data_IF_949905070787
#
_entry.id   IF_949905070787
#
_cell.length_a   1.000
_cell.length_b   1.000
_cell.length_c   1.000
_cell.angle_alpha   90.00
_cell.angle_beta   90.00
_cell.angle_gamma   90.00
#
_symmetry.space_group_name_H-M   'P 1'
#
loop_
_entity.id
_entity.type
_entity.pdbx_description
1 polymer ?
#
# COMPACT_ATOMS: atom_id res chain seq x y z
N UNK A 1 25.49 24.09 4.63
CA UNK A 1 24.73 23.22 3.53
C UNK A 1 23.24 22.41 4.41
N UNK A 2 22.15 23.26 3.75
CA UNK A 2 20.86 22.87 3.95
C UNK A 2 20.66 21.66 3.60
N UNK A 3 20.04 20.37 4.54
CA UNK A 3 20.25 19.47 4.62
C UNK A 3 18.77 19.38 3.85
N UNK A 4 18.87 18.66 2.28
CA UNK A 4 17.24 18.34 2.20
C UNK A 4 16.68 17.18 2.29
N UNK A 5 15.28 17.48 2.64
CA UNK A 5 14.34 16.45 3.53
C UNK A 5 13.43 16.32 2.22
N UNK A 6 13.65 14.79 1.95
CA UNK A 6 13.66 14.69 0.45
C UNK A 6 13.08 13.18 0.67
N UNK A 7 12.41 12.80 -0.17
CA UNK A 7 11.97 11.15 -0.82
C UNK A 7 12.96 9.95 -0.90
N UNK A 8 14.21 11.20 -1.05
CA UNK A 8 15.50 10.33 -1.69
C UNK A 8 16.61 10.25 -0.48
N UNK A 9 16.86 9.20 -0.17
CA UNK A 9 18.08 9.04 0.46
C UNK A 9 19.27 8.97 -0.08
N UNK A 10 20.48 9.44 0.30
CA UNK A 10 21.69 8.99 -0.39
C UNK A 10 22.65 7.74 0.70
N UNK A 11 22.92 6.78 0.18
CA UNK A 11 23.69 5.78 0.95
C UNK A 11 25.08 6.70 0.83
N UNK A 12 26.11 6.51 2.08
CA UNK A 12 26.96 6.86 2.35
C UNK A 12 28.02 5.26 2.41
N UNK A 13 29.04 5.96 2.04
CA UNK A 13 30.44 5.28 1.55
C UNK A 13 30.43 3.69 2.41
N UNK A 14 29.96 4.43 3.62
CA UNK A 14 30.11 3.53 5.12
C UNK A 14 28.90 2.78 5.18
N UNK A 15 28.24 3.05 4.77
CA UNK A 15 26.43 1.83 4.84
C UNK A 15 26.59 0.83 4.15
N UNK A 16 27.73 0.26 3.24
CA UNK A 16 27.65 -0.95 2.36
C UNK A 16 27.69 -1.82 3.29
N UNK A 17 26.53 -2.54 2.76
CA UNK A 17 25.88 -3.72 3.71
C UNK A 17 26.74 -5.13 3.96
N UNK A 18 26.50 -5.22 5.35
CA UNK A 18 26.88 -6.92 5.83
C UNK A 18 25.81 -7.37 4.81
N UNK A 19 26.33 -8.61 4.11
CA UNK A 19 25.56 -9.43 3.27
C UNK A 19 24.70 -10.47 4.36
N UNK A 20 23.58 -10.37 4.43
CA UNK A 20 22.67 -11.14 4.83
C UNK A 20 21.51 -11.63 4.25
N UNK A 21 21.42 -12.81 4.13
CA UNK A 21 20.37 -13.65 3.14
C UNK A 21 19.14 -13.95 3.75
N UNK A 22 18.98 -12.91 5.61
CA UNK A 22 18.01 -12.88 5.92
C UNK A 22 17.10 -11.98 5.36
N UNK A 23 15.73 -12.26 5.64
CA UNK A 23 14.80 -11.35 5.35
C UNK A 23 14.34 -10.28 6.56
N UNK A 24 14.60 -9.30 6.39
CA UNK A 24 14.48 -8.65 8.06
C UNK A 24 13.11 -8.50 8.57
N UNK A 25 13.69 -8.43 9.49
CA UNK A 25 12.35 -8.46 10.41
C UNK A 25 10.84 -8.01 10.79
N UNK A 26 11.31 -6.72 9.80
CA UNK A 26 10.19 -5.42 9.71
C UNK A 26 9.38 -5.88 8.08
N UNK A 27 10.17 -6.72 7.03
CA UNK A 27 9.61 -7.31 5.80
C UNK A 27 8.93 -8.49 6.31
N UNK A 28 9.31 -9.55 7.13
CA UNK A 28 9.40 -11.02 6.97
C UNK A 28 7.60 -10.95 7.66
N UNK A 29 7.91 -9.64 8.92
CA UNK A 29 6.45 -9.95 9.69
C UNK A 29 4.76 -9.79 8.59
N UNK A 30 5.12 -9.50 7.74
CA UNK A 30 4.33 -9.63 5.99
C UNK A 30 3.81 -10.64 5.70
N UNK A 31 4.28 -11.68 6.14
CA UNK A 31 5.06 -13.19 6.02
C UNK A 31 5.26 -13.77 4.38
N UNK A 32 4.58 -14.15 3.52
CA UNK A 32 4.55 -14.76 2.18
C UNK A 32 5.40 -13.39 1.34
N UNK A 33 6.40 -12.71 1.47
CA UNK A 33 6.88 -11.93 0.55
C UNK A 33 7.51 -11.68 -1.04
N UNK A 34 7.39 -11.24 -1.57
CA UNK A 34 7.63 -10.98 -3.14
C UNK A 34 8.03 -10.06 -3.00
N UNK A 35 9.49 -9.66 -3.71
CA UNK A 35 10.04 -8.56 -3.33
C UNK A 35 10.07 -7.89 -5.16
N UNK A 36 10.10 -6.85 -5.27
CA UNK A 36 9.51 -6.23 -6.58
C UNK A 36 10.59 -5.26 -6.52
N UNK A 37 10.57 -4.35 -8.14
CA UNK A 37 11.24 -3.03 -8.22
C UNK A 37 11.29 -2.24 -7.71
N UNK A 38 9.40 -1.99 -7.33
CA UNK A 38 8.57 -1.15 -7.07
C UNK A 38 7.43 -1.37 -6.58
N UNK A 39 6.68 -0.40 -5.84
CA UNK A 39 4.99 -0.71 -5.14
C UNK A 39 4.66 -0.94 -6.15
N UNK A 40 5.06 0.45 -6.97
CA UNK A 40 4.11 0.24 -8.59
C UNK A 40 4.15 -0.94 -9.27
N UNK A 41 5.14 -1.52 -9.25
CA UNK A 41 5.43 -3.01 -9.52
C UNK A 41 4.78 -3.97 -9.09
N UNK A 42 4.91 -4.04 -8.08
CA UNK A 42 3.66 -4.90 -6.97
C UNK A 42 2.53 -5.13 -7.16
N UNK A 43 1.82 -3.75 -7.08
CA UNK A 43 0.38 -3.46 -7.48
C UNK A 43 0.11 -3.96 -9.01
N UNK A 44 1.42 -3.92 -9.87
CA UNK A 44 0.99 -4.10 -11.36
C UNK A 44 0.69 -5.99 -11.65
N UNK A 45 1.65 -6.22 -10.81
CA UNK A 45 1.80 -8.15 -10.85
C UNK A 45 0.75 -8.51 -9.60
N UNK A 46 0.53 -7.83 -8.66
CA UNK A 46 -0.86 -8.12 -8.19
C UNK A 46 -1.87 -8.32 -8.91
N UNK A 47 -1.90 -6.67 -9.80
CA UNK A 47 -3.20 -6.90 -10.85
C UNK A 47 -3.57 -7.85 -11.71
N UNK A 48 -2.58 -8.96 -12.16
CA UNK A 48 -2.43 -9.59 -13.47
C UNK A 48 -2.77 -11.02 -12.49
N UNK A 49 -2.67 -11.05 -11.78
CA UNK A 49 -2.89 -12.60 -10.82
C UNK A 49 -4.76 -12.36 -10.10
N UNK A 50 -5.27 -11.43 -9.89
CA UNK A 50 -6.34 -10.99 -9.02
C UNK A 50 -7.50 -11.00 -10.07
N UNK A 51 -8.58 -11.36 -9.63
CA UNK A 51 -9.62 -11.74 -10.70
C UNK A 51 -11.39 -11.55 -9.24
N UNK A 52 -11.53 -10.11 -9.66
CA UNK A 52 -12.53 -9.71 -8.88
C UNK A 52 -13.58 -10.36 -9.70
N UNK A 53 -14.80 -9.90 -9.34
CA UNK A 53 -16.33 -10.16 -9.83
C UNK A 53 -16.44 -8.63 -10.45
N UNK A 54 -15.72 -7.64 -10.53
CA UNK A 54 -16.29 -6.32 -10.84
C UNK A 54 -14.60 -6.06 -11.26
N UNK A 55 -14.39 -5.34 -12.24
CA UNK A 55 -12.97 -4.61 -12.73
C UNK A 55 -13.11 -3.07 -12.42
N UNK A 56 -14.21 -2.92 -11.28
CA UNK A 56 -13.77 -1.09 -10.31
C UNK A 56 -13.01 -1.40 -9.19
N UNK A 57 -12.16 -0.41 -8.81
CA UNK A 57 -11.66 0.06 -7.85
C UNK A 57 -12.15 1.00 -7.06
N UNK A 58 -12.09 0.89 -5.81
CA UNK A 58 -12.46 2.47 -5.16
C UNK A 58 -11.19 2.75 -4.38
N UNK A 59 -10.72 3.95 -4.41
CA UNK A 59 -9.52 4.06 -4.16
C UNK A 59 -9.59 5.62 -2.81
N UNK A 60 -8.82 5.91 -2.43
CA UNK A 60 -8.70 7.32 -1.52
C UNK A 60 -8.72 8.63 -2.36
N UNK A 61 -9.41 9.50 -2.43
CA UNK A 61 -9.62 10.81 -3.38
C UNK A 61 -7.80 11.28 -3.29
N UNK A 62 -7.20 11.08 -2.05
CA UNK A 62 -5.70 11.87 -1.97
C UNK A 62 -4.90 10.68 -2.37
N UNK A 63 -5.01 10.62 -3.53
CA UNK A 63 -3.31 9.45 -3.25
C UNK A 63 -2.51 9.71 -5.12
N UNK A 64 -1.35 9.10 -4.79
CA UNK A 64 -0.52 9.51 -5.86
C UNK A 64 -0.81 8.85 -7.39
N UNK A 65 -0.41 9.06 -8.29
CA UNK A 65 -0.05 8.56 -9.75
C UNK A 65 -0.42 7.46 -9.81
N UNK A 66 0.93 7.12 -9.19
CA UNK A 66 2.12 6.00 -9.15
C UNK A 66 0.79 4.47 -8.80
N UNK A 67 -0.22 4.94 -8.27
CA UNK A 67 -0.86 3.99 -7.79
C UNK A 67 -2.16 3.55 -8.53
N UNK A 68 -2.97 4.82 -9.39
CA UNK A 68 -3.76 4.83 -10.03
C UNK A 68 -3.45 4.48 -11.39
N UNK A 69 -1.58 4.54 -11.95
CA UNK A 69 -1.75 4.10 -13.21
C UNK A 69 -1.73 2.44 -13.55
N UNK A 70 -1.37 1.99 -12.53
CA UNK A 70 -1.75 0.40 -12.45
C UNK A 70 -2.95 -0.40 -12.66
N UNK A 71 -3.44 0.87 -12.13
CA UNK A 71 -5.20 -0.03 -12.22
C UNK A 71 -5.70 0.92 -13.89
N UNK A 72 -5.59 1.80 -14.15
CA UNK A 72 -5.72 2.09 -15.73
C UNK A 72 -5.52 1.40 -16.53
N UNK A 73 -3.62 1.15 -16.34
CA UNK A 73 -3.55 0.17 -17.49
C UNK A 73 -4.07 -1.31 -17.32
N UNK A 74 -4.53 -2.22 -16.14
CA UNK A 74 -5.06 -2.94 -15.93
C UNK A 74 -6.63 -3.48 -16.39
N UNK A 75 -7.21 -1.91 -17.00
CA UNK A 75 -8.41 -1.81 -17.45
C UNK A 75 -9.39 -1.56 -16.24
N UNK A 76 -9.40 -1.18 -15.12
CA UNK A 76 -10.12 -1.01 -13.88
C UNK A 76 -10.71 0.13 -14.33
N UNK A 77 -12.29 0.53 -13.83
CA UNK A 77 -12.65 1.44 -13.91
C UNK A 77 -12.52 2.18 -12.44
N UNK A 78 -12.10 3.74 -12.38
CA UNK A 78 -11.61 3.92 -10.84
C UNK A 78 -12.83 5.01 -10.55
N UNK A 79 -13.01 4.79 -8.99
CA UNK A 79 -14.23 5.16 -8.12
C UNK A 79 -13.54 6.03 -7.00
N UNK A 80 -13.66 6.90 -6.31
CA UNK A 80 -13.13 7.64 -4.97
C UNK A 80 -13.96 7.63 -3.84
N UNK A 81 -13.18 7.34 -2.92
CA UNK A 81 -13.96 7.73 -1.59
C UNK A 81 -13.04 9.56 -1.06
N UNK A 82 -13.83 10.04 -0.51
CA UNK A 82 -12.87 11.04 0.15
C UNK A 82 -12.65 10.89 1.34
N UNK A 83 -11.06 11.82 1.62
CA UNK A 83 -10.55 11.56 3.04
C UNK A 83 -10.46 13.28 3.34
N UNK A 84 -10.69 13.59 5.03
CA UNK A 84 -10.82 14.48 5.35
C UNK A 84 -9.24 15.20 5.23
N UNK A 85 -9.03 16.46 6.18
CA UNK A 85 -7.81 17.39 6.95
C UNK A 85 -7.06 17.11 7.90
N UNK A 86 -7.31 15.29 8.37
CA UNK A 86 -7.04 14.37 8.95
C UNK A 86 -6.28 13.24 8.47
N UNK A 87 -6.81 12.92 7.13
CA UNK A 87 -6.87 11.86 6.30
C UNK A 87 -6.97 10.69 6.46
N UNK A 88 -8.54 10.53 7.24
CA UNK A 88 -9.35 9.53 7.47
C UNK A 88 -10.20 9.59 6.35
N UNK A 89 -11.08 8.67 5.96
CA UNK A 89 -12.12 8.72 4.96
C UNK A 89 -13.81 9.23 5.99
N UNK A 90 -14.33 10.35 4.85
CA UNK A 90 -14.95 10.98 5.05
C UNK A 90 -16.15 10.17 5.14
N UNK A 91 -16.33 9.03 4.80
CA UNK A 91 -18.00 8.36 4.25
C UNK A 91 -17.45 6.94 4.61
N UNK A 92 -17.99 6.18 5.52
CA UNK A 92 -17.57 4.91 5.34
C UNK A 92 -18.73 4.00 5.20
N UNK A 93 -20.12 4.65 5.02
CA UNK A 93 -21.36 4.15 4.23
C UNK A 93 -21.33 3.93 3.29
N UNK A 94 -20.36 5.00 2.47
CA UNK A 94 -20.41 4.83 1.03
C UNK A 94 -19.29 4.05 0.53
N UNK A 95 -17.96 3.71 1.29
CA UNK A 95 -16.81 2.08 0.56
C UNK A 95 -17.77 1.33 1.25
N UNK A 96 -18.57 0.87 2.13
CA UNK A 96 -19.01 -0.30 2.94
C UNK A 96 -20.20 -0.38 1.02
N UNK A 97 -21.11 0.36 0.99
CA UNK A 97 -21.73 0.12 0.09
C UNK A 97 -21.52 0.43 -1.28
N UNK A 98 -20.21 0.66 -1.43
CA UNK A 98 -19.51 0.27 -2.78
C UNK A 98 -19.80 -0.95 -3.50
N UNK A 99 -20.23 -0.72 -5.37
CA UNK A 99 -19.93 -2.00 -5.83
C UNK A 99 -18.91 -2.41 -6.55
N UNK A 100 -17.36 -1.96 -6.14
CA UNK A 100 -16.44 -2.15 -6.16
C UNK A 100 -15.73 -3.58 -6.29
N UNK A 101 -15.51 -4.07 -7.25
CA UNK A 101 -14.15 -5.72 -6.86
C UNK A 101 -12.75 -5.29 -6.13
N UNK A 102 -12.79 -4.42 -6.36
CA UNK A 102 -11.78 -3.78 -5.95
C UNK A 102 -11.09 -2.85 -4.51
N UNK A 103 -11.11 -2.70 -2.91
CA UNK A 103 -11.13 -1.73 -2.41
C UNK A 103 -9.36 -1.52 -2.26
N UNK A 104 -9.01 -0.50 -2.10
CA UNK A 104 -7.45 0.02 -2.07
C UNK A 104 -7.26 1.14 -1.13
N UNK A 105 -6.44 0.67 0.37
CA UNK A 105 -6.74 2.14 1.72
C UNK A 105 -4.91 2.10 1.92
N UNK A 106 -4.71 3.40 2.17
CA UNK A 106 -3.38 3.44 2.65
C UNK A 106 -3.33 3.98 3.89
N UNK A 107 -2.24 4.01 4.78
CA UNK A 107 -1.64 4.99 5.78
C UNK A 107 -1.06 6.41 5.28
N UNK A 108 -1.26 7.50 5.76
CA UNK A 108 -0.19 8.52 5.62
C UNK A 108 0.46 8.97 6.52
N UNK A 109 1.59 9.39 5.89
CA UNK A 109 2.87 10.37 6.36
C UNK A 109 3.45 9.27 8.07
N UNK A 110 3.05 8.11 8.00
CA UNK A 110 3.27 7.24 9.21
C UNK A 110 2.39 7.48 10.32
N UNK A 111 1.28 7.80 10.21
CA UNK A 111 0.01 8.13 10.87
C UNK A 111 -1.06 7.15 10.97
N UNK A 112 -1.03 6.54 11.89
CA UNK A 112 -2.43 5.30 11.50
C UNK A 112 -3.41 5.85 11.70
N UNK A 113 -3.32 5.91 9.84
CA UNK A 113 -4.64 6.60 9.69
C UNK A 113 -6.05 5.23 8.83
N UNK A 114 -5.42 4.35 9.36
CA UNK A 114 -6.57 3.35 9.00
C UNK A 114 -7.29 2.21 9.93
N UNK A 115 -7.21 2.70 11.46
CA UNK A 115 -7.73 2.10 12.22
C UNK A 115 -8.95 2.02 12.13
N UNK A 116 -9.65 3.38 11.92
CA UNK A 116 -11.03 3.48 11.25
C UNK A 116 -11.65 2.30 10.05
N UNK A 117 -10.83 2.10 9.17
CA UNK A 117 -11.15 1.46 8.61
C UNK A 117 -10.86 -0.65 8.48
N UNK A 118 -10.76 -0.79 9.81
CA UNK A 118 -10.50 -1.87 10.19
C UNK A 118 -11.69 -3.24 10.53
N UNK A 119 -12.40 -2.41 10.83
CA UNK A 119 -13.87 -3.66 10.93
C UNK A 119 -14.41 -3.76 9.10
N UNK A 120 -14.24 -2.24 8.55
CA UNK A 120 -14.53 -2.43 7.31
C UNK A 120 -14.10 -3.50 6.44
N UNK A 121 -12.57 -3.23 6.36
CA UNK A 121 -11.97 -4.27 5.61
C UNK A 121 -12.70 -5.94 5.87
N UNK A 122 -12.35 -6.01 7.00
CA UNK A 122 -13.34 -7.49 7.10
C UNK A 122 -14.65 -7.32 6.76
N UNK A 123 -15.21 -6.46 6.75
CA UNK A 123 -16.87 -6.56 6.23
C UNK A 123 -16.50 -6.84 4.61
N UNK A 124 -16.05 -6.06 4.05
CA UNK A 124 -15.14 -6.09 2.24
C UNK A 124 -14.88 -7.46 1.78
N UNK A 125 -14.06 -8.19 2.74
CA UNK A 125 -13.56 -9.60 2.13
C UNK A 125 -14.42 -10.45 2.73
N UNK A 126 -15.59 -10.78 3.49
CA UNK A 126 -16.54 -11.18 3.59
C UNK A 126 -17.72 -11.10 2.07
N UNK A 127 -17.50 -10.14 1.71
CA UNK A 127 -18.56 -9.84 0.25
C UNK A 127 -17.71 -10.01 -0.87
N UNK A 128 -16.78 -10.60 -0.70
CA UNK A 128 -15.76 -11.27 -1.73
C UNK A 128 -14.86 -9.81 -2.76
N UNK A 129 -15.04 -8.80 -1.85
CA UNK A 129 -14.17 -7.61 -2.17
C UNK A 129 -12.79 -7.91 -1.75
N UNK A 130 -11.80 -7.56 -2.92
CA UNK A 130 -10.51 -7.98 -2.95
C UNK A 130 -9.87 -6.76 -2.12
N UNK A 131 -9.47 -6.55 -1.11
CA UNK A 131 -8.38 -5.82 -0.25
C UNK A 131 -7.15 -5.74 -0.41
N UNK A 132 -6.70 -4.46 -0.81
CA UNK A 132 -5.19 -4.08 -0.53
C UNK A 132 -4.99 -3.07 0.48
N UNK A 133 -3.66 -3.17 0.78
CA UNK A 133 -3.33 -1.84 1.73
C UNK A 133 -1.85 -1.44 0.94
N UNK A 134 -1.60 -0.61 1.10
CA UNK A 134 -0.28 0.26 0.92
C UNK A 134 0.20 0.65 2.08
N UNK A 135 1.20 0.03 2.05
CA UNK A 135 2.37 0.45 3.79
C UNK A 135 2.93 1.46 3.18
N UNK A 136 3.12 1.99 1.99
CA UNK A 136 4.63 2.92 1.68
C UNK A 136 4.66 3.76 2.48
N UNK A 137 3.60 4.53 2.85
CA UNK A 137 4.13 5.56 3.87
C UNK A 137 4.19 5.09 5.77
N UNK A 138 3.58 4.19 5.69
CA UNK A 138 3.52 3.90 7.28
C UNK A 138 4.06 1.57 7.30
N UNK A 139 5.13 2.00 6.63
CA UNK A 139 6.33 0.47 6.63
C UNK A 139 6.44 0.66 8.22
N UNK A 140 7.39 1.29 8.73
CA UNK A 140 7.50 1.35 10.16
C UNK A 140 6.85 1.98 11.21
N UNK A 141 5.91 2.10 10.93
CA UNK A 141 4.55 2.89 11.70
C UNK A 141 3.87 1.64 12.54
N UNK A 142 3.68 0.64 11.64
CA UNK A 142 2.74 -0.70 11.92
C UNK A 142 3.21 -1.62 12.56
N UNK A 143 4.20 -1.72 13.67
CA UNK A 143 5.12 -2.66 14.53
C UNK A 143 4.14 -3.47 15.23
N UNK A 144 2.66 -3.43 15.16
CA UNK A 144 1.79 -4.66 15.84
C UNK A 144 0.80 -4.36 15.50
N UNK A 145 0.01 -4.24 14.54
CA UNK A 145 -1.57 -3.72 13.61
C UNK A 145 -1.38 -5.57 13.63
N UNK A 146 -2.13 -6.06 13.61
CA UNK A 146 -2.44 -7.60 12.55
C UNK A 146 -2.57 -6.70 11.21
N UNK A 147 -2.41 -7.53 10.04
CA UNK A 147 -2.82 -7.68 8.64
C UNK A 147 -4.14 -8.01 8.60
N UNK A 148 -4.76 -6.97 7.72
CA UNK A 148 -6.54 -7.61 7.50
C UNK A 148 -6.78 -7.43 6.33
N UNK A 149 -6.01 -6.90 5.10
CA UNK A 149 -6.15 -7.10 3.99
C UNK A 149 -5.78 -7.98 3.79
N UNK A 150 -6.46 -8.46 2.29
CA UNK A 150 -5.51 -9.49 1.36
C UNK A 150 -4.33 -9.73 0.90
N UNK A 151 -3.99 -8.48 0.66
CA UNK A 151 -2.69 -8.36 -0.05
C UNK A 151 -2.10 -6.68 0.67
N UNK A 152 -0.91 -6.94 0.88
CA UNK A 152 -0.43 -5.53 1.62
C UNK A 152 1.15 -5.21 0.36
N UNK A 153 0.97 -4.07 0.02
CA UNK A 153 1.98 -3.35 -0.79
C UNK A 153 2.62 -2.45 -0.46
N UNK A 154 3.98 -2.63 -0.56
CA UNK A 154 4.77 -0.81 0.02
C UNK A 154 5.97 -0.90 -1.27
N UNK A 155 6.75 0.58 -1.36
CA UNK A 155 7.85 1.01 -1.40
C UNK A 155 8.91 1.02 -0.88
N UNK A 156 9.86 0.56 -1.06
CA UNK A 156 10.95 -0.01 0.14
C UNK A 156 12.01 1.38 -0.45
N UNK A 157 11.70 1.50 -1.26
CA UNK A 157 12.98 2.35 -1.73
C UNK A 157 12.86 4.13 -1.51
N UNK A 158 11.83 4.46 -0.57
CA UNK A 158 11.01 5.88 0.22
C UNK A 158 11.82 5.71 1.34
N UNK A 159 11.94 4.43 2.21
CA UNK A 159 12.76 4.75 3.43
C UNK A 159 13.98 4.25 3.50
N UNK A 160 14.84 3.73 2.20
CA UNK A 160 16.15 3.39 1.92
C UNK A 160 16.74 4.46 1.14
N UNK A 161 18.03 4.24 0.83
CA UNK A 161 19.07 5.20 0.03
C UNK A 161 18.98 4.05 -1.24
N UNK A 162 18.33 3.35 -2.00
CA UNK A 162 18.45 2.44 -2.53
C UNK A 162 17.82 2.96 -4.35
N UNK A 163 18.30 2.59 -5.14
CA UNK A 163 17.56 2.92 -6.70
C UNK A 163 15.95 2.38 -7.19
N UNK A 164 15.93 1.09 -6.37
CA UNK A 164 14.89 0.30 -6.40
C UNK A 164 14.34 -0.67 -5.60
N UNK A 165 13.22 -0.90 -5.32
CA UNK A 165 12.43 -2.16 -3.75
C UNK A 165 10.94 -1.43 -3.66
N UNK A 166 10.73 -2.87 -4.19
CA UNK A 166 8.75 -2.59 -3.48
C UNK A 166 8.82 -3.94 -2.97
N UNK A 167 7.42 -4.50 -2.35
CA UNK A 167 6.78 -5.80 -2.25
C UNK A 167 5.64 -5.70 -2.18
N UNK A 168 5.28 -7.27 -2.42
CA UNK A 168 3.87 -7.70 -2.31
C UNK A 168 3.59 -9.10 -1.24
N UNK A 169 3.11 -8.57 -0.57
CA UNK A 169 2.58 -9.89 0.45
C UNK A 169 1.07 -10.27 0.37
#
# INVERSE_FOLDING_TARGET
MSKEIGSEFWIGENNLLHDSNEMPSWLSRFGNVLLTTSGRGALSLLLEQVKPRVKTVLLPSYICNSVILPFEQAGYELTYYDVDRNLNPTDIELIKNSSAGVFLHMGYFGFSTNEILSDLVLTLKSESVITIEDVTHTLFSLQNDPIKSDFIIGSIRKWFGISSGGFLA
#
